data_IF_690780612502
#
_entry.id   IF_690780612502
#
_cell.length_a   1.000
_cell.length_b   1.000
_cell.length_c   1.000
_cell.angle_alpha   90.00
_cell.angle_beta   90.00
_cell.angle_gamma   90.00
#
_symmetry.space_group_name_H-M   'P 1'
#
loop_
_entity.id
_entity.type
_entity.pdbx_description
1 polymer ?
#
# COMPACT_ATOMS: atom_id res chain seq x y z
N UNK A 1 20.02 -7.47 -22.74
CA UNK A 1 20.27 -6.70 -24.16
C UNK A 1 21.88 -6.65 -23.81
N UNK A 2 22.46 -5.15 -23.86
CA UNK A 2 23.76 -4.43 -24.04
C UNK A 2 23.59 -3.67 -22.97
N UNK A 3 24.08 -3.18 -21.91
CA UNK A 3 23.99 -2.06 -20.83
C UNK A 3 24.55 -0.91 -21.49
N UNK A 4 24.79 0.42 -21.15
CA UNK A 4 24.86 1.60 -21.33
C UNK A 4 26.62 1.36 -21.79
N UNK A 5 27.51 0.42 -21.32
CA UNK A 5 28.80 0.20 -21.95
C UNK A 5 29.06 -0.71 -22.65
N UNK A 6 28.09 -1.47 -23.85
CA UNK A 6 27.96 -2.32 -24.76
C UNK A 6 28.51 -3.54 -24.33
N UNK A 7 28.20 -4.60 -22.29
CA UNK A 7 28.57 -5.21 -22.61
C UNK A 7 26.90 -6.20 -22.36
N UNK A 8 27.20 -7.54 -22.87
CA UNK A 8 26.00 -8.09 -22.62
C UNK A 8 25.59 -8.30 -21.36
N UNK A 9 24.61 -7.96 -21.37
CA UNK A 9 23.84 -7.65 -19.68
C UNK A 9 22.37 -7.98 -20.02
N UNK A 10 22.36 -8.83 -18.76
CA UNK A 10 20.62 -9.15 -18.99
C UNK A 10 19.94 -7.81 -17.68
N UNK A 11 18.78 -7.85 -18.74
CA UNK A 11 18.21 -7.08 -18.10
C UNK A 11 17.38 -7.35 -16.49
N UNK A 12 17.19 -6.49 -15.59
CA UNK A 12 16.27 -6.77 -14.35
C UNK A 12 15.65 -5.93 -14.51
N UNK A 13 14.02 -5.85 -14.40
CA UNK A 13 12.79 -5.76 -13.80
C UNK A 13 12.62 -5.54 -12.27
N UNK A 14 11.82 -4.57 -11.44
CA UNK A 14 11.29 -4.71 -9.85
C UNK A 14 10.98 -3.51 -9.41
N UNK A 15 10.94 -3.18 -8.49
CA UNK A 15 10.66 -2.34 -7.72
C UNK A 15 11.78 -2.02 -6.78
N UNK A 16 12.27 -0.75 -6.78
CA UNK A 16 13.44 -0.61 -5.66
C UNK A 16 13.15 1.18 -4.78
N UNK A 17 13.35 1.54 -3.59
CA UNK A 17 12.87 2.90 -3.35
C UNK A 17 11.76 3.59 -3.86
N UNK A 18 10.35 2.72 -3.73
CA UNK A 18 9.44 3.46 -4.10
C UNK A 18 9.22 4.12 -5.78
N UNK A 19 9.75 3.22 -6.36
CA UNK A 19 9.78 3.41 -7.70
C UNK A 19 9.49 2.10 -8.53
N UNK A 20 9.51 1.99 -9.84
CA UNK A 20 9.75 0.91 -11.05
C UNK A 20 11.36 1.06 -10.92
N UNK A 21 12.22 -0.40 -10.99
CA UNK A 21 13.51 -0.23 -11.25
C UNK A 21 13.79 -1.15 -12.39
N UNK A 22 14.92 -0.86 -13.53
CA UNK A 22 15.51 -0.98 -14.14
C UNK A 22 16.78 -1.46 -13.88
N UNK A 23 17.22 -2.55 -13.72
CA UNK A 23 18.23 -2.83 -13.40
C UNK A 23 19.51 -3.70 -14.32
N UNK A 24 20.84 -4.31 -14.70
CA UNK A 24 21.28 -4.77 -15.60
C UNK A 24 22.44 -5.80 -14.71
N UNK A 25 22.72 -6.98 -15.21
CA UNK A 25 23.30 -8.24 -13.98
C UNK A 25 24.66 -8.64 -15.29
N UNK A 26 25.29 -8.48 -15.66
CA UNK A 26 26.58 -9.29 -16.35
C UNK A 26 26.08 -10.83 -16.05
N UNK A 27 25.73 -11.58 -15.27
CA UNK A 27 25.53 -12.89 -14.68
C UNK A 27 24.20 -13.29 -14.38
N UNK A 28 23.28 -14.34 -14.87
CA UNK A 28 22.27 -14.70 -14.87
C UNK A 28 21.73 -15.49 -14.00
N UNK A 29 22.87 -16.07 -13.03
CA UNK A 29 23.20 -16.72 -11.64
C UNK A 29 22.83 -15.85 -10.55
N UNK A 30 23.28 -14.29 -10.72
CA UNK A 30 23.08 -13.57 -9.90
C UNK A 30 22.37 -13.46 -8.92
N UNK A 31 21.72 -14.10 -7.91
CA UNK A 31 20.79 -14.51 -7.19
C UNK A 31 19.50 -15.01 -7.49
N UNK A 32 19.50 -16.13 -8.54
CA UNK A 32 18.73 -16.53 -9.25
C UNK A 32 17.34 -15.42 -9.33
N UNK A 33 17.61 -14.46 -9.71
CA UNK A 33 17.09 -13.30 -10.69
C UNK A 33 16.09 -13.62 -11.62
N UNK A 34 15.71 -15.32 -12.29
CA UNK A 34 15.45 -15.86 -13.01
C UNK A 34 14.22 -16.26 -12.82
N UNK A 35 14.09 -16.31 -11.98
CA UNK A 35 12.04 -16.85 -11.16
C UNK A 35 11.33 -15.69 -11.79
N UNK A 36 9.66 -15.94 -11.93
CA UNK A 36 8.85 -15.08 -12.25
C UNK A 36 8.44 -14.44 -11.07
N UNK A 37 8.24 -12.95 -10.88
CA UNK A 37 7.49 -12.28 -9.53
C UNK A 37 6.54 -13.76 -9.63
N UNK A 38 6.22 -13.45 -8.06
CA UNK A 38 5.62 -13.97 -7.61
C UNK A 38 3.98 -13.60 -6.78
N UNK A 39 3.05 -14.21 -6.48
CA UNK A 39 1.87 -13.02 -6.05
C UNK A 39 2.37 -12.45 -4.46
N UNK A 40 1.86 -12.05 -3.76
CA UNK A 40 2.21 -11.20 -2.53
C UNK A 40 2.55 -12.16 -1.51
N UNK A 41 2.03 -13.50 -1.61
CA UNK A 41 1.94 -14.66 -0.36
C UNK A 41 3.37 -15.19 -0.93
N UNK A 42 4.18 -15.11 -2.50
CA UNK A 42 4.97 -15.48 -2.58
C UNK A 42 6.26 -14.71 -2.90
N UNK A 43 6.30 -13.38 -2.57
CA UNK A 43 7.25 -12.55 -3.24
C UNK A 43 8.13 -12.14 -2.51
N UNK A 44 9.29 -12.69 -3.90
CA UNK A 44 10.84 -12.59 -3.56
C UNK A 44 11.59 -11.33 -3.52
N UNK A 45 11.77 -10.74 -1.77
CA UNK A 45 12.55 -9.13 -1.89
C UNK A 45 13.64 -9.95 -1.61
N UNK A 46 14.89 -9.11 -2.51
CA UNK A 46 16.20 -9.07 -2.69
C UNK A 46 16.51 -8.09 -1.95
N UNK A 47 18.12 -8.39 -1.40
CA UNK A 47 19.37 -7.45 -1.05
C UNK A 47 19.99 -7.14 -1.92
N UNK A 48 20.24 -6.71 -2.98
CA UNK A 48 20.91 -6.09 -4.26
C UNK A 48 22.12 -5.42 -4.07
N UNK A 49 23.78 -6.12 -4.58
CA UNK A 49 24.51 -5.45 -4.52
C UNK A 49 24.95 -4.69 -5.40
N UNK A 50 25.11 -3.64 -5.85
CA UNK A 50 25.03 -3.29 -7.01
C UNK A 50 26.37 -2.08 -7.30
N UNK A 51 27.26 -2.23 -8.07
CA UNK A 51 28.70 -1.69 -8.32
C UNK A 51 28.30 -0.54 -8.74
N UNK A 52 29.60 0.12 -8.91
CA UNK A 52 29.82 1.63 -9.31
C UNK A 52 29.02 1.95 -10.87
N UNK A 53 28.59 1.13 -11.72
CA UNK A 53 28.38 1.11 -13.17
C UNK A 53 26.65 0.82 -13.20
N UNK A 54 26.08 1.02 -11.88
CA UNK A 54 24.70 0.43 -11.62
C UNK A 54 24.16 -1.20 -12.42
N UNK A 55 25.33 -1.74 -12.60
CA UNK A 55 25.37 -3.33 -12.93
C UNK A 55 25.33 -3.94 -11.12
N UNK A 56 24.22 -5.09 -11.03
CA UNK A 56 23.99 -5.87 -9.87
C UNK A 56 24.87 -7.04 -10.11
N UNK A 57 25.89 -7.28 -8.84
CA UNK A 57 26.74 -8.24 -9.32
C UNK A 57 26.51 -9.25 -7.86
N UNK A 58 25.59 -9.09 -6.83
CA UNK A 58 24.63 -9.55 -6.45
C UNK A 58 23.79 -9.61 -5.75
N UNK A 59 22.83 -10.62 -5.88
CA UNK A 59 21.53 -10.61 -5.09
C UNK A 59 20.93 -11.54 -3.79
N UNK A 60 20.55 -11.29 -3.06
CA UNK A 60 20.16 -12.27 -1.95
C UNK A 60 18.96 -11.97 -1.70
N UNK A 61 18.01 -12.98 -1.64
CA UNK A 61 16.46 -13.63 -1.30
C UNK A 61 16.70 -13.49 0.27
N UNK A 62 15.75 -12.37 0.46
CA UNK A 62 15.82 -11.99 2.29
C UNK A 62 14.41 -11.89 2.77
N UNK A 63 13.92 -12.28 3.41
CA UNK A 63 12.57 -12.34 4.03
C UNK A 63 12.48 -11.05 5.32
N UNK A 64 14.19 -10.09 5.13
CA UNK A 64 14.38 -9.04 6.33
C UNK A 64 14.21 -9.49 7.74
N UNK A 65 15.18 -8.62 8.34
CA UNK A 65 15.30 -8.52 9.72
C UNK A 65 14.14 -8.75 10.77
N UNK A 66 14.60 -10.14 12.03
CA UNK A 66 13.01 -10.06 12.27
C UNK A 66 13.01 -8.95 13.82
N UNK A 67 11.26 -8.71 13.47
CA UNK A 67 11.00 -8.28 14.85
C UNK A 67 10.84 -8.65 16.00
N UNK A 68 11.35 -7.75 17.14
CA UNK A 68 10.68 -8.82 18.74
C UNK A 68 9.56 -9.44 18.64
N UNK A 69 10.12 -10.97 18.96
CA UNK A 69 8.67 -11.23 19.07
C UNK A 69 8.00 -11.95 17.81
N UNK A 70 8.40 -11.23 16.42
CA UNK A 70 7.69 -12.30 15.08
C UNK A 70 8.36 -12.32 14.38
N UNK A 71 7.82 -13.23 13.38
CA UNK A 71 8.46 -13.78 11.80
C UNK A 71 7.93 -12.98 11.00
N UNK A 72 9.04 -12.55 10.14
CA UNK A 72 8.71 -11.64 8.98
C UNK A 72 8.69 -12.62 7.57
N UNK A 73 8.03 -12.04 6.58
CA UNK A 73 7.03 -10.72 6.52
C UNK A 73 5.79 -11.09 8.01
N UNK A 74 5.59 -9.91 8.59
CA UNK A 74 4.55 -10.02 9.47
C UNK A 74 3.47 -9.98 8.47
N UNK A 75 2.11 -10.76 8.42
CA UNK A 75 0.98 -11.12 7.53
C UNK A 75 -0.21 -10.55 8.74
N UNK A 76 -1.15 -9.45 8.05
CA UNK A 76 -2.34 -10.01 8.40
C UNK A 76 -3.06 -8.80 8.62
N UNK A 77 -4.43 -8.47 8.97
CA UNK A 77 -5.21 -7.29 8.56
C UNK A 77 -5.12 -6.41 9.72
N UNK A 78 -4.92 -5.02 8.70
CA UNK A 78 -4.77 -3.90 10.08
C UNK A 78 -6.58 -3.45 10.75
N UNK A 79 -5.96 -3.20 11.89
CA UNK A 79 -6.38 -3.56 12.80
C UNK A 79 -6.86 -1.98 13.66
N UNK A 80 -5.76 -1.02 13.35
CA UNK A 80 -5.72 0.35 13.77
C UNK A 80 -4.67 1.17 13.24
N UNK A 81 -4.67 2.20 13.24
CA UNK A 81 -3.51 2.99 13.37
C UNK A 81 -3.90 4.69 13.66
N UNK A 82 -2.10 4.49 14.40
CA UNK A 82 -2.09 6.30 14.90
C UNK A 82 -1.04 6.79 13.90
N UNK A 83 -1.41 7.99 13.83
CA UNK A 83 -0.95 9.15 13.41
C UNK A 83 -0.34 8.51 11.61
N UNK A 84 0.80 8.76 11.09
CA UNK A 84 1.42 8.39 9.80
C UNK A 84 2.68 7.19 10.09
N UNK A 85 3.47 6.67 11.74
CA UNK A 85 4.09 6.09 11.87
C UNK A 85 3.87 4.87 12.93
N UNK A 86 2.06 4.75 13.22
CA UNK A 86 2.23 3.65 13.86
C UNK A 86 1.00 2.68 13.43
N UNK A 87 1.10 1.38 12.74
CA UNK A 87 -0.18 0.45 12.40
C UNK A 87 -0.02 -0.36 13.64
N UNK A 88 -1.54 -1.34 13.98
CA UNK A 88 -1.86 -2.12 14.06
C UNK A 88 -2.27 -3.49 13.53
N UNK A 89 -1.16 -4.56 13.30
CA UNK A 89 -2.16 -5.55 13.03
C UNK A 89 -2.04 -6.70 13.51
N UNK A 90 -3.67 -7.58 13.66
CA UNK A 90 -3.77 -8.75 14.39
C UNK A 90 -3.88 -7.97 16.31
N UNK A 91 -3.96 -6.49 16.14
CA UNK A 91 -3.53 -6.22 17.47
C UNK A 91 -2.32 -6.03 18.08
N UNK A 92 -1.00 -6.04 17.06
CA UNK A 92 0.14 -5.78 17.40
C UNK A 92 0.48 -4.45 17.26
N UNK A 93 1.26 -3.69 18.11
CA UNK A 93 1.64 -2.11 17.20
C UNK A 93 3.32 -2.63 16.45
N UNK A 94 3.03 -2.16 15.47
CA UNK A 94 4.25 -1.64 14.52
C UNK A 94 4.67 -0.33 14.11
N UNK A 95 6.32 0.34 14.63
CA UNK A 95 6.90 1.54 13.99
C UNK A 95 7.17 1.44 12.83
N UNK A 96 6.66 2.41 12.17
CA UNK A 96 6.59 2.48 10.37
C UNK A 96 8.11 3.35 10.44
N UNK A 97 9.27 3.06 9.65
CA UNK A 97 10.07 4.01 9.48
C UNK A 97 9.74 5.09 8.67
N UNK A 98 9.88 6.61 9.08
CA UNK A 98 9.18 7.62 8.12
C UNK A 98 9.33 7.62 6.78
N UNK A 99 10.65 6.98 6.24
CA UNK A 99 10.98 6.88 5.06
C UNK A 99 10.47 5.40 4.40
N UNK A 100 9.54 4.89 5.22
CA UNK A 100 9.10 3.08 4.57
C UNK A 100 8.31 3.20 3.59
N UNK A 101 8.75 2.12 2.85
CA UNK A 101 8.15 2.57 1.13
C UNK A 101 7.23 1.58 1.34
N UNK A 102 6.03 1.71 0.29
CA UNK A 102 4.62 1.04 0.17
C UNK A 102 4.65 0.83 -1.03
N UNK A 103 4.34 -0.40 -1.48
CA UNK A 103 3.69 -1.08 -2.76
C UNK A 103 2.39 -1.63 -2.45
N UNK A 104 1.68 -1.93 -3.51
CA UNK A 104 0.33 -2.59 -3.33
C UNK A 104 0.27 -3.70 -4.63
N UNK A 105 -0.42 -4.57 -3.75
CA UNK A 105 -0.24 -5.70 -5.37
C UNK A 105 -1.76 -6.02 -5.58
N UNK A 106 -1.97 -5.88 -6.65
CA UNK A 106 -3.77 -6.48 -7.26
C UNK A 106 -3.73 -7.90 -7.35
N UNK A 107 -4.33 -8.25 -7.24
CA UNK A 107 -4.96 -9.97 -7.40
C UNK A 107 -5.53 -9.90 -8.70
N UNK A 108 -6.23 -8.94 -9.11
CA UNK A 108 -6.46 -8.58 -10.51
C UNK A 108 -5.86 -8.66 -11.62
N UNK A 109 -4.91 -8.11 -11.65
CA UNK A 109 -3.79 -7.32 -12.68
C UNK A 109 -2.60 -8.51 -12.29
N UNK A 110 -2.26 -9.21 -11.24
CA UNK A 110 -1.17 -9.87 -11.09
C UNK A 110 0.03 -9.12 -10.72
N UNK A 111 -0.33 -7.90 -10.82
CA UNK A 111 0.93 -6.79 -11.13
C UNK A 111 1.09 -5.56 -9.27
N UNK A 112 2.18 -5.80 -9.31
CA UNK A 112 2.65 -4.46 -7.58
C UNK A 112 2.56 -3.42 -8.26
N UNK A 113 2.33 -1.75 -7.63
CA UNK A 113 2.84 -0.82 -8.19
C UNK A 113 2.84 0.26 -6.85
N UNK A 114 3.19 1.29 -6.96
CA UNK A 114 3.69 2.04 -5.23
C UNK A 114 2.35 2.58 -4.85
N UNK A 115 2.42 2.68 -3.95
CA UNK A 115 1.10 3.07 -2.90
C UNK A 115 1.75 3.90 -2.11
N UNK A 116 1.08 4.46 -1.04
CA UNK A 116 1.17 5.20 0.14
C UNK A 116 0.94 4.91 1.16
N UNK A 117 1.53 5.29 2.67
CA UNK A 117 0.70 4.89 3.81
C UNK A 117 -0.72 5.37 3.97
N UNK A 118 -1.40 6.16 3.27
CA UNK A 118 -2.62 6.45 3.61
C UNK A 118 -3.79 5.65 2.68
N UNK A 119 -2.90 4.88 2.14
CA UNK A 119 -4.12 4.41 1.29
C UNK A 119 -4.33 2.66 1.87
N UNK A 120 -3.32 2.64 3.27
CA UNK A 120 -3.69 1.53 3.83
C UNK A 120 -5.16 1.59 5.21
N UNK A 121 -6.20 0.66 4.88
CA UNK A 121 -7.58 0.99 5.52
C UNK A 121 -7.29 -0.04 6.42
N UNK A 122 -8.13 0.72 7.73
CA UNK A 122 -8.78 0.02 8.91
C UNK A 122 -10.50 -0.25 8.92
N UNK A 123 -10.15 -1.49 9.20
CA UNK A 123 -11.94 -1.46 9.26
C UNK A 123 -12.96 -0.50 9.95
N UNK A 124 -13.82 0.29 9.08
CA UNK A 124 -14.70 1.57 9.29
C UNK A 124 -16.13 1.05 8.01
N UNK A 125 -17.30 1.23 9.00
CA UNK A 125 -18.62 1.35 8.15
C UNK A 125 -18.52 0.94 6.67
N UNK A 126 -18.48 -0.58 6.86
CA UNK A 126 -18.30 -1.65 5.89
C UNK A 126 -17.08 -1.63 5.03
N UNK A 127 -16.11 -0.65 5.15
CA UNK A 127 -15.24 -0.60 4.27
C UNK A 127 -13.94 -2.02 5.05
N UNK A 128 -13.62 -3.10 4.02
CA UNK A 128 -12.54 -3.78 5.17
C UNK A 128 -11.58 -3.43 5.07
N UNK A 129 -10.66 -4.18 6.07
CA UNK A 129 -9.18 -3.63 6.30
C UNK A 129 -8.28 -3.87 5.19
N UNK A 130 -7.17 -3.61 4.94
CA UNK A 130 -6.18 -3.92 4.72
C UNK A 130 -5.34 -5.41 5.07
N UNK A 131 -4.85 -6.02 4.36
CA UNK A 131 -4.13 -7.02 4.77
C UNK A 131 -2.97 -6.04 4.15
N UNK A 132 -2.20 -6.46 5.03
CA UNK A 132 -0.70 -6.06 4.90
C UNK A 132 0.21 -7.59 5.13
N UNK A 133 1.59 -6.89 4.52
CA UNK A 133 3.05 -7.26 4.24
C UNK A 133 3.63 -6.38 5.21
N UNK A 134 4.54 -6.79 6.44
CA UNK A 134 5.37 -5.74 6.89
C UNK A 134 6.84 -6.58 6.61
N UNK A 135 7.96 -5.78 6.21
CA UNK A 135 9.16 -6.10 6.35
C UNK A 135 10.00 -5.05 6.96
N UNK A 136 10.83 -5.48 7.60
CA UNK A 136 12.31 -4.69 8.10
C UNK A 136 13.46 -5.18 7.16
N UNK A 137 14.01 -4.76 7.06
CA UNK A 137 15.56 -4.58 6.23
C UNK A 137 17.05 -3.84 6.92
N UNK A 138 16.65 -3.32 7.73
CA UNK A 138 17.71 -3.06 8.36
C UNK A 138 18.44 -3.61 9.51
N UNK A 139 19.99 -3.71 10.19
CA UNK A 139 20.10 -4.50 11.30
C UNK A 139 19.89 -3.15 12.63
N UNK A 140 19.64 -2.75 12.35
CA UNK A 140 20.24 -1.64 13.40
C UNK A 140 18.65 -0.56 14.16
N UNK A 141 17.35 -0.94 13.10
CA UNK A 141 15.87 -0.53 14.21
C UNK A 141 15.12 -1.33 13.80
N UNK A 142 14.43 -1.65 15.08
CA UNK A 142 13.07 -2.57 14.87
C UNK A 142 11.84 -1.76 14.54
N UNK A 143 11.91 -0.95 13.16
CA UNK A 143 10.72 -0.42 12.79
C UNK A 143 10.63 -0.77 11.30
N UNK A 144 9.67 -0.42 10.89
CA UNK A 144 8.52 -1.16 9.57
C UNK A 144 9.80 -0.24 8.30
N UNK A 145 9.88 -0.92 7.71
CA UNK A 145 10.63 -0.17 6.14
C UNK A 145 10.32 -0.38 4.81
N UNK A 146 9.28 -1.71 4.91
CA UNK A 146 8.62 -1.52 3.62
C UNK A 146 7.47 -2.33 3.80
N UNK A 147 6.09 -1.83 3.22
CA UNK A 147 4.73 -2.70 3.22
C UNK A 147 4.46 -2.90 1.97
N UNK A 148 3.58 -4.24 1.78
CA UNK A 148 2.82 -4.51 0.60
C UNK A 148 1.59 -4.43 1.38
N UNK A 149 0.46 -3.71 0.53
CA UNK A 149 -0.82 -3.78 0.93
C UNK A 149 -1.51 -4.79 -0.12
N UNK A 150 -1.92 -5.61 0.05
CA UNK A 150 -2.52 -6.90 -0.24
C UNK A 150 -4.16 -6.34 -1.19
N UNK A 151 -4.22 -6.43 -2.08
CA UNK A 151 -5.16 -5.87 -2.97
C UNK A 151 -6.26 -7.07 -3.60
N UNK A 152 -6.85 -7.41 -2.45
CA UNK A 152 -7.52 -9.11 -2.70
C UNK A 152 -8.45 -9.07 -3.81
N UNK A 153 -9.19 -8.11 -3.71
CA UNK A 153 -10.63 -8.26 -4.41
C UNK A 153 -10.96 -6.95 -4.34
N UNK A 154 -10.46 -5.74 -4.84
CA UNK A 154 -11.28 -4.74 -5.27
C UNK A 154 -11.49 -4.38 -7.28
N UNK A 155 -12.29 -5.80 -7.59
CA UNK A 155 -12.67 -5.22 -8.81
C UNK A 155 -13.13 -4.11 -9.03
N UNK A 156 -12.48 -2.80 -9.79
CA UNK A 156 -12.94 -2.03 -10.03
C UNK A 156 -13.55 -0.50 -9.29
N UNK A 157 -12.47 0.00 -8.08
CA UNK A 157 -13.07 1.21 -7.78
C UNK A 157 -13.10 2.61 -8.77
N UNK A 158 -13.20 2.49 -10.31
CA UNK A 158 -12.84 3.19 -11.30
C UNK A 158 -14.35 3.95 -11.91
N UNK A 159 -15.66 3.51 -11.07
CA UNK A 159 -17.11 3.93 -10.57
C UNK A 159 -17.26 4.72 -9.28
N UNK A 160 -16.55 6.06 -8.61
CA UNK A 160 -17.11 6.26 -7.93
C UNK A 160 -18.11 7.20 -8.37
N UNK A 161 -19.61 6.81 -7.52
CA UNK A 161 -20.87 7.33 -7.75
C UNK A 161 -20.05 9.12 -8.10
N UNK A 162 -21.13 9.67 -8.95
CA UNK A 162 -21.20 11.25 -8.50
C UNK A 162 -22.48 11.17 -7.43
N UNK A 163 -21.65 11.97 -6.33
CA UNK A 163 -22.66 12.48 -5.23
C UNK A 163 -24.17 13.16 -5.97
N UNK A 164 -25.48 12.92 -5.90
CA UNK A 164 -26.06 13.62 -6.46
C UNK A 164 -25.97 14.99 -5.67
N UNK A 165 -25.76 16.05 -5.96
CA UNK A 165 -26.00 17.49 -5.36
C UNK A 165 -27.59 17.75 -4.91
N UNK A 166 -27.07 17.32 -3.06
CA UNK A 166 -28.98 17.68 -2.52
C UNK A 166 -28.59 18.91 -2.10
N UNK A 167 -28.46 20.06 -2.73
CA UNK A 167 -28.83 21.35 -2.48
C UNK A 167 -30.46 21.37 -2.70
N UNK A 168 -30.65 22.51 -1.99
CA UNK A 168 -32.74 22.24 -1.34
C UNK A 168 -33.24 21.78 -0.79
N UNK A 169 -32.96 21.90 0.66
CA UNK A 169 -34.36 21.91 1.87
C UNK A 169 -34.91 23.03 1.90
N UNK A 170 -35.29 24.02 1.22
CA UNK A 170 -35.73 25.06 1.91
C UNK A 170 -37.36 24.49 2.01
N UNK A 171 -37.45 25.25 3.59
CA UNK A 171 -39.06 25.29 4.15
C UNK A 171 -38.78 25.71 5.49
N UNK A 172 -39.25 26.86 6.59
CA UNK A 172 -40.72 27.22 5.94
C UNK A 172 -40.88 28.55 6.08
N UNK A 173 -42.41 29.65 5.44
CA UNK A 173 -42.98 30.22 6.13
C UNK A 173 -44.37 29.88 5.94
N UNK A 174 -44.79 29.90 7.48
CA UNK A 174 -45.91 29.77 7.52
C UNK A 174 -46.77 30.77 7.09
N UNK A 175 -47.97 30.94 6.22
CA UNK A 175 -49.16 31.38 6.10
C UNK A 175 -49.98 31.55 7.31
N UNK A 176 -50.02 32.04 8.48
CA UNK A 176 -51.13 32.25 9.02
C UNK A 176 -52.51 32.54 8.81
N UNK A 177 -53.33 31.61 8.62
CA UNK A 177 -54.65 32.12 7.76
C UNK A 177 -55.32 32.88 9.36
N UNK A 178 -55.81 33.95 9.23
CA UNK A 178 -56.53 34.67 10.32
C UNK A 178 -57.79 34.77 9.59
N UNK A 179 -58.90 34.17 10.28
CA UNK A 179 -60.54 34.61 10.39
C UNK A 179 -61.15 33.85 11.21
N UNK A 180 -62.68 34.48 11.57
CA UNK A 180 -63.14 35.90 12.41
C UNK A 180 -63.16 35.54 13.46
N UNK A 181 -62.89 37.22 13.91
CA UNK A 181 -63.82 37.54 15.17
C UNK A 181 -65.71 37.78 14.76
N UNK A 182 -66.23 36.75 16.05
CA UNK A 182 -67.45 36.60 15.78
C UNK A 182 -68.21 37.15 17.41
N UNK A 183 -68.39 38.41 17.49
CA UNK A 183 -69.43 38.91 18.17
C UNK A 183 -69.51 39.42 19.32
N UNK A 184 -69.73 40.78 19.57
CA UNK A 184 -70.80 41.10 20.36
C UNK A 184 -70.88 43.03 20.79
N UNK A 185 -72.22 42.94 20.38
CA UNK A 185 -72.74 44.39 20.35
C UNK A 185 -74.47 44.78 20.32
N UNK A 186 -74.43 45.17 21.77
CA UNK A 186 -76.36 45.21 21.64
C UNK A 186 -76.70 46.32 21.01
#
# INVERSE_FOLDING_TARGET
GYNADDDKAFKVEGFANGKEYVGWTADRNTGDLSDAFGTAEDVKVYKLTIDSNDVITDAEITTGEAFVNATIPVVGDITDKDGNYLIQVEGTWYTIDPNAVVYSYSVADEEFDTAKLSDIKKERNSIEASTVYLYQMDDDSEVVDFIIIYDGDNADDSEQPENPDESQTETPEGEQTETPEGGAGN
#
